data_IF_249858889698
#
_entry.id   IF_249858889698
#
_cell.length_a   1.000
_cell.length_b   1.000
_cell.length_c   1.000
_cell.angle_alpha   90.00
_cell.angle_beta   90.00
_cell.angle_gamma   90.00
#
_symmetry.space_group_name_H-M   'P 1'
#
loop_
_entity.id
_entity.type
_entity.pdbx_description
1 polymer ?
#
# COMPACT_ATOMS: atom_id res chain seq x y z
N UNK A 1 -28.12 14.36 73.01
CA UNK A 1 -28.85 13.24 72.04
C UNK A 1 -28.26 13.81 70.58
N UNK A 2 -27.31 12.51 70.19
CA UNK A 2 -26.88 12.86 68.44
C UNK A 2 -28.87 12.37 68.04
N UNK A 3 -29.10 13.13 66.86
CA UNK A 3 -30.22 12.91 66.39
C UNK A 3 -30.09 11.72 65.62
N UNK A 4 -31.29 11.11 65.49
CA UNK A 4 -31.37 9.71 64.87
C UNK A 4 -30.84 10.26 63.16
N UNK A 5 -30.30 9.04 62.48
CA UNK A 5 -30.00 9.60 61.06
C UNK A 5 -31.72 9.74 60.67
N UNK A 6 -31.65 10.54 59.10
CA UNK A 6 -32.65 10.58 58.07
C UNK A 6 -32.80 9.08 57.39
N UNK A 7 -33.91 8.99 56.78
CA UNK A 7 -34.11 8.17 55.32
C UNK A 7 -33.40 8.42 54.32
N UNK A 8 -32.57 7.73 53.76
CA UNK A 8 -31.80 8.11 52.03
C UNK A 8 -32.34 8.32 51.58
N UNK A 9 -32.12 9.31 50.49
CA UNK A 9 -32.81 9.78 49.04
C UNK A 9 -32.60 8.72 47.70
N UNK A 10 -33.35 8.31 47.05
CA UNK A 10 -32.75 7.32 46.12
C UNK A 10 -32.96 8.15 44.65
N UNK A 11 -31.76 8.42 44.32
CA UNK A 11 -31.39 9.54 42.97
C UNK A 11 -32.07 8.44 41.67
N UNK A 12 -32.94 8.53 40.67
CA UNK A 12 -33.44 7.95 40.09
C UNK A 12 -33.14 8.28 38.50
N UNK A 13 -32.83 9.69 38.45
CA UNK A 13 -31.88 10.43 37.11
C UNK A 13 -33.01 11.30 36.46
N UNK A 14 -32.74 11.55 35.34
CA UNK A 14 -33.74 12.54 34.55
C UNK A 14 -34.87 11.77 33.62
N UNK A 15 -35.64 11.89 33.50
CA UNK A 15 -37.41 12.14 32.51
C UNK A 15 -37.93 13.09 32.44
N UNK A 16 -38.63 13.41 31.74
CA UNK A 16 -39.91 14.01 30.77
C UNK A 16 -40.82 13.81 31.68
N UNK A 17 -41.48 13.00 32.26
CA UNK A 17 -42.40 12.88 33.39
C UNK A 17 -42.50 11.74 34.33
N UNK A 18 -43.18 11.47 35.82
CA UNK A 18 -42.67 10.84 36.33
C UNK A 18 -43.65 9.46 36.30
N UNK A 19 -43.12 8.41 35.65
CA UNK A 19 -43.34 6.60 35.99
C UNK A 19 -44.31 6.60 37.28
N UNK A 20 -45.06 5.67 37.15
CA UNK A 20 -45.85 5.33 38.67
C UNK A 20 -45.27 3.98 38.85
N UNK A 21 -44.30 3.47 38.83
CA UNK A 21 -43.25 2.81 39.06
C UNK A 21 -41.87 3.65 40.03
N UNK A 22 -42.16 4.98 39.90
CA UNK A 22 -40.95 5.50 40.76
C UNK A 22 -41.83 6.34 41.88
N UNK A 23 -42.91 5.63 42.58
CA UNK A 23 -43.55 6.63 43.66
C UNK A 23 -43.16 5.71 44.91
N UNK A 24 -41.96 5.24 45.15
CA UNK A 24 -41.33 4.69 45.74
C UNK A 24 -41.27 6.02 47.15
N UNK A 25 -41.32 6.05 48.84
CA UNK A 25 -40.57 6.46 49.07
C UNK A 25 -39.48 7.54 49.35
N UNK A 26 -38.86 8.70 48.86
CA UNK A 26 -37.97 9.23 49.06
C UNK A 26 -37.03 8.96 47.57
N UNK A 27 -37.56 8.40 46.66
CA UNK A 27 -37.32 8.43 45.36
C UNK A 27 -37.33 9.90 44.89
N UNK A 28 -36.27 10.10 43.75
CA UNK A 28 -36.27 11.83 43.36
C UNK A 28 -35.26 11.54 41.88
N UNK A 29 -36.39 12.52 40.73
CA UNK A 29 -35.82 12.76 39.71
C UNK A 29 -35.43 13.81 39.07
N UNK A 30 -35.15 13.83 38.32
CA UNK A 30 -35.14 15.73 36.97
C UNK A 30 -35.59 15.48 36.40
N UNK A 31 -37.11 16.18 36.25
CA UNK A 31 -37.74 16.39 35.49
C UNK A 31 -37.31 17.17 34.15
N UNK A 32 -36.51 17.07 32.72
CA UNK A 32 -36.17 18.11 31.84
C UNK A 32 -37.03 18.95 31.30
N UNK A 33 -38.54 18.11 31.60
CA UNK A 33 -38.95 18.95 30.32
C UNK A 33 -39.24 20.40 31.27
N UNK A 34 -39.81 20.62 32.87
CA UNK A 34 -40.14 21.45 33.67
C UNK A 34 -39.33 22.02 34.18
N UNK A 35 -37.75 21.72 34.26
CA UNK A 35 -36.64 22.25 34.40
C UNK A 35 -36.65 22.28 36.35
N UNK A 36 -37.02 21.11 36.89
CA UNK A 36 -37.29 20.81 38.21
C UNK A 36 -36.50 19.28 38.76
N UNK A 37 -36.54 19.00 39.69
CA UNK A 37 -36.10 18.03 40.42
C UNK A 37 -37.44 17.89 41.69
N UNK A 38 -37.91 16.69 41.14
CA UNK A 38 -39.14 16.18 42.06
C UNK A 38 -38.71 14.52 42.98
N UNK A 39 -39.19 14.86 44.40
CA UNK A 39 -38.93 13.78 45.69
C UNK A 39 -40.65 13.20 45.87
N UNK A 40 -40.56 11.72 45.57
CA UNK A 40 -41.98 11.25 46.23
C UNK A 40 -42.16 11.29 47.69
N UNK A 41 -43.02 11.68 48.58
CA UNK A 41 -43.15 11.74 49.78
C UNK A 41 -44.21 10.78 50.31
N UNK A 42 -44.44 9.94 49.46
CA UNK A 42 -45.27 9.03 49.41
C UNK A 42 -46.84 8.75 49.32
N UNK A 43 -47.47 10.15 48.45
CA UNK A 43 -48.63 10.47 48.28
C UNK A 43 -48.21 11.12 47.06
N UNK A 44 -47.59 12.42 46.79
CA UNK A 44 -47.18 13.27 45.50
C UNK A 44 -45.80 13.69 45.01
N UNK A 45 -45.78 14.14 44.00
CA UNK A 45 -44.50 14.55 43.44
C UNK A 45 -44.05 15.72 44.32
N UNK A 46 -43.19 15.87 45.44
CA UNK A 46 -42.72 17.06 45.82
C UNK A 46 -41.80 18.05 45.21
N UNK A 47 -42.25 19.53 45.01
CA UNK A 47 -40.69 20.24 44.01
C UNK A 47 -39.71 19.82 45.29
N UNK A 48 -38.70 19.47 44.79
CA UNK A 48 -37.27 19.43 45.74
C UNK A 48 -36.26 20.84 44.89
N UNK A 49 -36.10 20.64 43.73
CA UNK A 49 -35.42 21.97 43.19
C UNK A 49 -35.83 22.72 41.33
N UNK A 50 -35.52 23.68 41.35
CA UNK A 50 -35.93 24.24 40.14
C UNK A 50 -34.86 24.94 39.84
N UNK A 51 -34.65 24.89 38.28
CA UNK A 51 -33.29 25.35 37.64
C UNK A 51 -33.28 26.97 38.39
N UNK A 52 -32.08 27.24 38.08
CA UNK A 52 -32.08 29.00 38.12
C UNK A 52 -32.10 29.44 36.89
N UNK A 53 -32.64 30.52 36.98
CA UNK A 53 -33.19 31.57 36.10
C UNK A 53 -31.91 31.95 35.18
N UNK A 54 -31.94 31.00 33.98
CA UNK A 54 -31.02 32.12 32.66
C UNK A 54 -30.74 33.71 33.21
N UNK A 55 -29.09 33.56 33.73
CA UNK A 55 -28.28 34.93 33.39
C UNK A 55 -28.56 35.76 32.54
N UNK A 56 -28.58 37.43 32.83
CA UNK A 56 -29.14 37.72 31.32
C UNK A 56 -27.62 37.71 30.66
N UNK A 57 -28.27 37.76 29.15
CA UNK A 57 -26.60 37.67 28.34
C UNK A 57 -25.70 38.58 28.34
N UNK A 58 -24.62 38.13 28.63
CA UNK A 58 -23.62 39.13 28.91
C UNK A 58 -23.43 40.45 27.63
N UNK A 59 -23.26 41.54 27.61
CA UNK A 59 -23.02 42.25 26.78
C UNK A 59 -21.69 41.60 25.32
N UNK A 60 -22.91 41.45 24.36
CA UNK A 60 -21.52 40.95 23.01
C UNK A 60 -20.56 42.01 23.24
N UNK A 61 -19.40 40.90 23.13
CA UNK A 61 -17.93 41.80 22.92
C UNK A 61 -18.23 42.40 22.18
N UNK A 62 -16.45 43.23 21.80
CA UNK A 62 -16.48 43.94 20.33
C UNK A 62 -16.08 43.17 19.26
N UNK A 63 -17.03 42.68 18.31
CA UNK A 63 -16.32 41.98 16.86
C UNK A 63 -15.15 42.24 17.24
N UNK A 64 -14.27 41.25 17.04
CA UNK A 64 -12.88 41.00 16.82
C UNK A 64 -12.64 41.58 14.63
N UNK A 65 -11.40 42.03 14.57
CA UNK A 65 -11.66 42.60 13.08
C UNK A 65 -11.82 41.40 12.02
N UNK A 66 -12.47 41.48 11.00
CA UNK A 66 -12.67 40.52 9.50
C UNK A 66 -11.23 40.26 9.62
N UNK A 67 -10.94 39.12 9.72
CA UNK A 67 -10.39 38.39 8.84
C UNK A 67 -9.48 38.91 7.26
N UNK A 68 -8.75 40.01 7.19
CA UNK A 68 -9.00 40.44 5.46
C UNK A 68 -9.38 39.66 4.71
N UNK A 69 -10.58 39.26 4.40
CA UNK A 69 -10.71 38.86 2.71
C UNK A 69 -9.56 38.56 2.00
N UNK A 70 -8.90 39.91 1.79
CA UNK A 70 -7.95 40.15 1.05
C UNK A 70 -6.94 39.41 0.42
N UNK A 71 -6.30 38.96 2.26
CA UNK A 71 -5.04 37.99 2.76
C UNK A 71 -5.30 36.52 2.01
N UNK A 72 -6.45 36.16 2.67
CA UNK A 72 -7.04 34.66 2.24
C UNK A 72 -7.46 34.69 0.70
N UNK A 73 -7.75 35.53 0.26
CA UNK A 73 -8.18 35.17 -1.61
C UNK A 73 -6.55 35.37 -2.44
N UNK A 74 -5.73 36.61 -1.63
CA UNK A 74 -4.21 36.18 -2.16
C UNK A 74 -3.57 35.32 -2.11
N UNK A 75 -3.70 34.66 -0.82
CA UNK A 75 -2.93 33.09 -0.68
C UNK A 75 -3.71 32.33 -1.64
N UNK A 76 -5.03 32.44 -1.92
CA UNK A 76 -5.32 31.15 -2.57
C UNK A 76 -5.56 31.36 -4.18
N UNK A 77 -5.22 32.82 -4.91
CA UNK A 77 -4.24 32.73 -6.10
C UNK A 77 -3.49 32.39 -6.20
N UNK A 78 -2.35 32.96 -5.03
CA UNK A 78 -0.85 31.94 -4.69
C UNK A 78 -0.73 30.49 -5.15
N UNK A 79 -2.03 29.52 -4.16
CA UNK A 79 -1.79 28.08 -4.33
C UNK A 79 -2.36 28.13 -5.46
N UNK A 80 -3.31 28.35 -6.50
CA UNK A 80 -4.21 27.48 -7.81
C UNK A 80 -2.54 28.36 -8.73
N UNK A 81 -2.13 29.36 -8.54
CA UNK A 81 -0.96 29.55 -9.48
C UNK A 81 0.41 28.28 -9.69
N UNK A 82 0.62 27.83 -7.68
CA UNK A 82 1.78 26.82 -7.27
C UNK A 82 0.93 25.61 -8.35
N UNK A 83 -0.24 25.22 -8.10
CA UNK A 83 -1.19 23.89 -8.82
C UNK A 83 -1.00 23.48 -10.08
N UNK A 84 -1.07 25.39 -10.71
CA UNK A 84 -1.19 25.10 -12.02
C UNK A 84 0.79 24.80 -12.70
N UNK A 85 1.68 25.50 -12.00
CA UNK A 85 3.16 25.35 -12.13
C UNK A 85 3.02 23.89 -11.96
N UNK A 86 3.22 23.10 -10.65
CA UNK A 86 2.98 21.95 -10.72
C UNK A 86 2.26 20.82 -11.83
N UNK A 87 1.52 21.12 -12.23
CA UNK A 87 0.91 20.70 -13.23
C UNK A 87 1.01 20.80 -14.42
N UNK A 88 2.05 21.84 -14.88
CA UNK A 88 2.91 22.34 -16.08
C UNK A 88 4.15 21.72 -15.84
N UNK A 89 4.99 21.05 -15.32
CA UNK A 89 6.12 20.41 -14.98
C UNK A 89 6.03 19.39 -15.59
N UNK A 90 6.91 19.33 -16.77
CA UNK A 90 6.52 18.34 -17.43
C UNK A 90 7.30 16.96 -16.46
N UNK A 91 6.61 15.56 -16.36
CA UNK A 91 7.20 14.86 -15.63
C UNK A 91 8.82 14.39 -15.88
N UNK A 92 9.70 14.66 -14.99
CA UNK A 92 11.08 14.50 -15.07
C UNK A 92 10.89 12.90 -15.37
N UNK A 93 11.59 12.67 -16.61
CA UNK A 93 11.46 11.07 -16.86
C UNK A 93 12.31 10.47 -16.03
N UNK A 94 11.84 9.30 -16.02
CA UNK A 94 11.75 8.88 -14.51
C UNK A 94 13.46 8.12 -15.37
N UNK A 95 14.18 8.64 -14.21
CA UNK A 95 15.95 8.00 -14.49
C UNK A 95 16.30 6.54 -14.15
N UNK A 96 16.04 5.97 -15.47
CA UNK A 96 16.63 4.39 -14.96
C UNK A 96 16.98 3.80 -14.26
N UNK A 97 16.57 2.61 -13.80
CA UNK A 97 17.12 2.25 -12.57
C UNK A 97 18.75 1.81 -13.31
N UNK A 98 19.94 1.88 -12.17
CA UNK A 98 21.32 1.26 -12.21
C UNK A 98 21.09 0.10 -11.94
N UNK A 99 21.87 -1.36 -13.37
CA UNK A 99 22.54 -2.57 -12.78
C UNK A 99 23.65 -2.68 -12.22
N UNK A 100 23.11 -2.98 -10.57
CA UNK A 100 24.36 -3.12 -9.91
C UNK A 100 24.09 -3.80 -8.87
N UNK A 101 23.08 -4.47 -8.35
CA UNK A 101 22.75 -5.40 -7.99
C UNK A 101 22.68 -5.05 -6.16
N UNK A 102 21.75 -3.68 -6.48
CA UNK A 102 21.07 -3.42 -5.20
C UNK A 102 20.19 -2.33 -5.58
N UNK A 103 18.68 -2.64 -5.08
CA UNK A 103 17.62 -2.60 -4.89
C UNK A 103 17.61 -0.83 -4.04
N UNK A 104 17.99 0.04 -4.58
CA UNK A 104 18.11 1.51 -3.80
C UNK A 104 16.51 2.17 -3.90
N UNK A 105 16.64 2.60 -2.41
CA UNK A 105 15.06 3.60 -2.42
C UNK A 105 14.02 4.29 -2.97
N UNK A 106 13.54 4.04 -3.83
CA UNK A 106 12.49 4.74 -4.40
C UNK A 106 12.75 4.37 -6.28
N UNK A 107 14.11 3.99 -6.20
CA UNK A 107 14.66 3.48 -7.45
C UNK A 107 13.46 2.28 -8.30
N UNK A 108 12.90 1.62 -7.43
CA UNK A 108 12.57 0.56 -8.61
C UNK A 108 10.46 0.77 -7.77
N UNK A 109 10.35 1.20 -6.73
CA UNK A 109 9.08 1.26 -5.87
C UNK A 109 8.12 1.73 -7.46
N UNK A 110 8.27 2.27 -7.98
CA UNK A 110 6.91 2.88 -8.95
C UNK A 110 6.96 1.86 -10.40
N UNK A 111 7.88 0.63 -10.31
CA UNK A 111 7.66 -0.42 -10.80
C UNK A 111 7.45 -1.58 -10.40
N UNK A 112 6.83 -1.81 -9.29
CA UNK A 112 6.53 -3.21 -8.44
C UNK A 112 5.04 -3.45 -9.29
N UNK A 113 5.80 -4.90 -9.96
CA UNK A 113 4.29 -5.86 -10.20
C UNK A 113 3.52 -6.86 -9.81
N UNK A 114 4.35 -7.01 -8.69
CA UNK A 114 3.43 -7.79 -7.73
C UNK A 114 4.69 -8.78 -6.86
N UNK A 115 4.49 -9.56 -5.88
CA UNK A 115 4.81 -11.07 -5.79
C UNK A 115 4.69 -12.13 -6.10
N UNK A 116 5.67 -12.80 -7.14
CA UNK A 116 5.34 -14.33 -7.40
C UNK A 116 5.38 -15.19 -5.87
N UNK A 117 4.34 -16.35 -5.35
CA UNK A 117 4.70 -17.23 -4.08
C UNK A 117 4.67 -18.72 -4.93
N UNK A 118 5.45 -19.29 -4.41
CA UNK A 118 5.77 -20.99 -5.11
C UNK A 118 4.44 -21.30 -4.06
N UNK A 119 3.76 -22.56 -4.57
CA UNK A 119 2.33 -22.97 -3.54
C UNK A 119 3.37 -24.49 -2.70
N UNK A 120 4.34 -24.94 -3.09
CA UNK A 120 5.18 -26.27 -1.75
C UNK A 120 5.28 -25.83 -0.78
N UNK A 121 5.64 -26.74 -0.09
CA UNK A 121 5.85 -26.98 1.77
C UNK A 121 7.00 -26.06 2.11
N UNK A 122 7.85 -25.81 1.13
CA UNK A 122 9.38 -24.84 1.35
C UNK A 122 8.73 -23.62 1.16
N UNK A 123 8.23 -23.10 0.58
CA UNK A 123 7.88 -21.66 0.01
C UNK A 123 8.88 -20.81 -0.11
N UNK A 124 8.43 -20.16 -1.47
CA UNK A 124 9.69 -18.88 -1.76
C UNK A 124 8.89 -18.09 -2.11
N UNK A 125 9.38 -16.52 -2.07
CA UNK A 125 8.43 -15.70 -3.06
C UNK A 125 9.20 -14.81 -3.51
N UNK A 126 9.17 -14.04 -4.67
CA UNK A 126 9.90 -13.15 -5.77
C UNK A 126 9.39 -12.19 -5.58
N UNK A 127 9.29 -10.92 -5.33
CA UNK A 127 9.21 -9.19 -5.80
C UNK A 127 9.32 -9.30 -7.10
N UNK A 128 8.64 -9.10 -7.91
CA UNK A 128 8.94 -8.44 -9.32
C UNK A 128 8.69 -7.22 -10.19
N UNK A 129 9.81 -6.90 -10.44
CA UNK A 129 9.85 -5.46 -10.38
C UNK A 129 9.72 -4.96 -12.24
N UNK A 130 9.48 -4.48 -13.04
CA UNK A 130 9.33 -4.10 -14.37
C UNK A 130 8.40 -3.00 -14.97
N UNK A 131 9.50 -2.18 -15.74
CA UNK A 131 8.64 -1.14 -16.68
C UNK A 131 9.44 -1.43 -17.91
N UNK A 132 9.30 -0.45 -19.51
CA UNK A 132 10.01 -0.77 -20.79
C UNK A 132 9.97 0.91 -21.65
N UNK A 133 11.27 1.20 -21.45
CA UNK A 133 11.45 2.73 -21.77
C UNK A 133 11.41 2.22 -23.97
N UNK A 134 11.38 3.27 -24.70
CA UNK A 134 11.42 2.83 -26.18
C UNK A 134 12.34 2.08 -26.73
N UNK A 135 13.26 1.77 -25.75
CA UNK A 135 14.43 0.99 -25.91
C UNK A 135 15.20 -0.31 -25.46
N UNK A 136 14.53 -0.75 -24.19
CA UNK A 136 15.02 -1.14 -23.30
C UNK A 136 13.35 -1.94 -22.63
N UNK A 137 13.26 -2.90 -22.02
CA UNK A 137 12.88 -3.70 -20.93
C UNK A 137 14.23 -3.89 -19.56
N UNK A 138 13.51 -2.94 -18.47
CA UNK A 138 13.98 -3.16 -17.53
C UNK A 138 12.96 -3.98 -16.71
N UNK A 139 13.96 -4.95 -15.85
CA UNK A 139 13.39 -6.21 -15.09
C UNK A 139 13.99 -6.44 -13.78
N UNK A 140 13.38 -6.83 -12.89
CA UNK A 140 14.24 -6.82 -11.41
C UNK A 140 13.39 -8.10 -10.67
N UNK A 141 14.21 -8.99 -9.87
CA UNK A 141 13.34 -10.20 -9.21
C UNK A 141 14.30 -10.29 -7.92
N UNK A 142 13.92 -9.80 -6.63
CA UNK A 142 13.65 -10.12 -5.56
C UNK A 142 13.67 -11.08 -4.33
N UNK A 143 13.83 -12.06 -4.21
CA UNK A 143 13.85 -13.29 -3.86
C UNK A 143 13.97 -12.67 -2.15
N UNK A 144 12.78 -13.36 -1.36
CA UNK A 144 12.69 -13.28 -0.38
C UNK A 144 13.70 -14.55 0.45
N UNK A 145 14.88 -14.29 1.14
CA UNK A 145 15.66 -15.17 1.25
C UNK A 145 15.80 -15.33 2.94
N UNK A 146 14.46 -14.94 3.90
CA UNK A 146 14.32 -15.44 4.65
C UNK A 146 13.23 -16.59 4.59
N UNK A 147 12.71 -16.85 3.71
CA UNK A 147 11.56 -17.84 3.67
C UNK A 147 12.76 -19.31 3.55
N UNK A 148 12.21 -20.57 4.63
CA UNK A 148 12.38 -22.04 4.70
C UNK A 148 12.72 -22.70 2.97
N UNK A 149 12.10 -22.08 2.14
CA UNK A 149 12.20 -22.37 0.70
C UNK A 149 13.66 -22.14 0.58
N UNK A 150 14.32 -21.01 0.66
CA UNK A 150 15.27 -20.16 -0.38
C UNK A 150 16.71 -21.23 0.22
N UNK A 151 16.56 -21.65 1.60
CA UNK A 151 17.37 -22.60 1.97
C UNK A 151 17.86 -24.00 1.17
N UNK A 152 16.65 -24.69 0.47
CA UNK A 152 16.42 -25.96 -0.12
C UNK A 152 16.34 -25.63 -1.47
N UNK A 153 16.19 -24.75 -2.15
CA UNK A 153 16.37 -24.47 -3.42
C UNK A 153 17.97 -24.53 -3.96
N UNK A 154 18.69 -23.46 -2.82
CA UNK A 154 20.18 -23.61 -2.73
C UNK A 154 20.82 -24.86 -2.62
N UNK A 155 20.52 -25.62 -1.71
CA UNK A 155 20.87 -27.14 -1.15
C UNK A 155 20.56 -27.84 -3.00
N UNK A 156 19.39 -27.66 -3.57
CA UNK A 156 18.95 -28.11 -4.70
C UNK A 156 19.81 -28.07 -6.13
N UNK A 157 20.58 -26.69 -6.33
CA UNK A 157 20.97 -26.21 -7.29
C UNK A 157 20.07 -25.47 -8.31
N UNK A 158 19.19 -24.97 -7.89
CA UNK A 158 17.91 -24.91 -8.98
C UNK A 158 18.35 -23.12 -8.82
N UNK A 159 18.86 -23.24 -10.58
CA UNK A 159 18.69 -21.64 -10.73
C UNK A 159 17.56 -20.84 -11.23
N UNK A 160 17.13 -19.71 -11.11
CA UNK A 160 15.99 -19.17 -11.69
C UNK A 160 15.77 -19.23 -12.97
N UNK A 161 14.82 -19.05 -14.06
CA UNK A 161 15.02 -19.17 -15.41
C UNK A 161 14.37 -17.56 -15.45
N UNK A 162 14.67 -16.89 -16.32
CA UNK A 162 13.70 -15.63 -16.65
C UNK A 162 13.27 -16.19 -18.17
N UNK A 163 12.18 -15.81 -18.20
CA UNK A 163 11.36 -16.17 -19.67
C UNK A 163 10.56 -14.43 -19.77
N UNK A 164 10.98 -14.20 -20.85
CA UNK A 164 10.04 -13.01 -21.42
C UNK A 164 9.32 -13.03 -22.98
N UNK A 165 7.86 -13.09 -22.62
CA UNK A 165 7.18 -13.37 -23.88
C UNK A 165 6.68 -12.22 -24.73
N UNK A 166 6.39 -11.93 -25.50
CA UNK A 166 5.57 -10.99 -26.28
C UNK A 166 4.10 -12.12 -26.74
N UNK A 167 3.80 -11.43 -27.59
CA UNK A 167 2.59 -11.70 -28.49
C UNK A 167 2.61 -12.66 -29.95
N UNK A 168 3.71 -12.74 -30.20
CA UNK A 168 4.22 -12.64 -31.13
C UNK A 168 5.47 -14.61 -31.25
N UNK A 169 5.29 -15.31 -30.18
CA UNK A 169 5.57 -16.68 -29.81
C UNK A 169 7.16 -16.57 -29.48
N UNK A 170 8.26 -15.50 -29.32
CA UNK A 170 9.02 -15.11 -28.90
C UNK A 170 9.19 -15.80 -27.55
N UNK A 171 10.38 -16.05 -26.87
CA UNK A 171 10.99 -16.32 -25.77
C UNK A 171 11.80 -16.26 -25.65
N UNK A 172 12.24 -15.38 -24.88
CA UNK A 172 13.94 -15.33 -24.93
C UNK A 172 14.07 -16.06 -23.56
N UNK A 173 14.96 -16.93 -22.93
CA UNK A 173 15.42 -17.96 -22.09
C UNK A 173 16.47 -17.51 -21.60
N UNK A 174 16.66 -17.15 -20.52
CA UNK A 174 18.32 -17.31 -19.41
C UNK A 174 18.20 -18.51 -18.52
N UNK A 175 19.22 -19.13 -18.69
CA UNK A 175 19.78 -20.31 -17.60
C UNK A 175 21.14 -20.35 -17.18
N UNK A 176 20.97 -20.33 -16.00
CA UNK A 176 22.55 -21.07 -15.60
C UNK A 176 22.69 -22.67 -14.79
N UNK A 177 23.30 -22.88 -16.22
CA UNK A 177 24.42 -24.44 -15.42
C UNK A 177 25.39 -24.24 -15.75
N UNK A 178 26.15 -23.51 -14.83
CA UNK A 178 27.68 -22.71 -15.09
C UNK A 178 27.76 -21.16 -16.42
N UNK A 179 28.69 -20.75 -15.23
CA UNK A 179 28.67 -19.30 -16.27
C UNK A 179 29.49 -19.42 -18.17
N UNK A 180 29.63 -18.96 -18.69
CA UNK A 180 28.45 -18.23 -18.90
C UNK A 180 26.85 -18.21 -18.74
N UNK A 181 26.14 -17.29 -18.55
CA UNK A 181 24.49 -17.30 -18.84
C UNK A 181 24.22 -17.67 -20.18
N UNK A 182 23.75 -18.48 -20.93
CA UNK A 182 22.90 -18.62 -22.30
C UNK A 182 21.58 -17.81 -22.51
N UNK A 183 21.77 -17.28 -23.60
CA UNK A 183 20.58 -16.75 -24.36
C UNK A 183 20.09 -17.12 -25.27
N UNK A 184 18.95 -17.86 -25.05
CA UNK A 184 18.22 -18.46 -26.23
C UNK A 184 16.52 -17.84 -26.47
N UNK A 185 16.55 -18.22 -27.72
CA UNK A 185 15.72 -17.58 -28.26
C UNK A 185 14.40 -18.71 -29.10
N UNK A 186 13.13 -18.92 -28.83
CA UNK A 186 12.27 -19.92 -29.45
C UNK A 186 11.09 -19.26 -30.11
N UNK A 187 10.11 -20.27 -31.42
CA UNK A 187 8.75 -19.57 -31.52
C UNK A 187 8.06 -20.55 -31.38
N UNK A 188 8.28 -21.40 -31.58
CA UNK A 188 7.41 -22.92 -31.19
C UNK A 188 8.01 -24.07 -29.84
N UNK A 189 8.63 -23.64 -28.75
CA UNK A 189 9.14 -24.32 -27.82
C UNK A 189 10.23 -25.60 -27.91
N UNK A 190 10.21 -25.66 -29.02
CA UNK A 190 11.09 -27.07 -29.66
C UNK A 190 12.01 -26.95 -30.40
N UNK A 191 11.82 -25.74 -31.07
CA UNK A 191 13.26 -25.52 -31.39
C UNK A 191 13.85 -24.16 -31.17
N UNK A 192 15.36 -24.02 -30.18
CA UNK A 192 15.94 -22.96 -29.75
C UNK A 192 17.20 -22.14 -30.81
N UNK A 193 16.97 -21.00 -30.82
CA UNK A 193 18.34 -20.38 -31.40
C UNK A 193 19.38 -20.16 -30.03
N UNK A 194 20.56 -20.36 -30.38
CA UNK A 194 21.24 -19.87 -29.30
C UNK A 194 21.62 -18.31 -30.00
N UNK A 195 21.55 -17.34 -29.07
CA UNK A 195 21.98 -15.68 -29.21
C UNK A 195 23.74 -15.63 -28.61
N UNK A 196 23.73 -16.69 -27.90
CA UNK A 196 25.15 -16.47 -26.93
C UNK A 196 24.96 -16.26 -25.47
N UNK A 197 25.76 -14.62 -25.06
CA UNK A 197 25.47 -14.63 -23.98
C UNK A 197 25.19 -13.30 -23.49
N UNK A 198 24.97 -13.23 -22.31
CA UNK A 198 23.67 -12.05 -21.68
C UNK A 198 24.73 -10.70 -22.76
N UNK A 199 26.23 -10.65 -22.43
CA UNK A 199 26.75 -9.75 -22.84
C UNK A 199 27.16 -9.76 -24.22
N UNK A 200 27.06 -10.98 -24.88
CA UNK A 200 27.21 -10.72 -26.56
C UNK A 200 25.69 -10.40 -27.23
N UNK A 201 24.56 -10.18 -26.49
CA UNK A 201 23.54 -9.97 -27.34
C UNK A 201 23.01 -8.46 -26.47
N UNK A 202 24.53 -7.65 -25.58
CA UNK A 202 23.93 -6.29 -24.99
C UNK A 202 22.91 -6.43 -24.06
N UNK A 203 22.76 -7.31 -23.73
CA UNK A 203 21.99 -7.61 -22.35
C UNK A 203 22.70 -6.80 -20.94
N UNK A 204 22.63 -5.71 -20.27
CA UNK A 204 23.14 -5.23 -19.29
C UNK A 204 22.50 -6.20 -17.96
N UNK A 205 23.31 -6.33 -16.98
CA UNK A 205 22.56 -7.46 -16.09
C UNK A 205 23.44 -7.35 -14.84
N UNK A 206 23.01 -7.26 -13.64
CA UNK A 206 23.26 -8.00 -12.55
C UNK A 206 22.40 -9.01 -11.99
N UNK A 207 23.26 -10.13 -12.27
CA UNK A 207 23.01 -11.10 -10.94
C UNK A 207 24.13 -11.81 -10.88
N UNK A 208 23.85 -12.46 -9.55
CA UNK A 208 24.68 -12.93 -8.45
C UNK A 208 24.30 -14.75 -9.06
N UNK A 209 24.86 -15.62 -9.62
CA UNK A 209 24.48 -16.77 -8.58
C UNK A 209 24.23 -17.10 -7.39
N UNK A 210 23.33 -17.68 -6.53
CA UNK A 210 22.70 -18.19 -5.58
C UNK A 210 23.99 -18.33 -4.73
N UNK A 211 24.63 -18.72 -5.29
CA UNK A 211 26.05 -19.29 -4.36
C UNK A 211 26.91 -18.42 -4.20
N UNK A 212 26.99 -17.50 -4.61
CA UNK A 212 28.27 -16.18 -4.30
C UNK A 212 27.70 -14.82 -4.05
N UNK A 213 28.41 -14.03 -2.53
CA UNK A 213 27.98 -13.20 -2.32
C UNK A 213 28.33 -11.31 -2.68
N UNK A 214 27.61 -10.33 -2.67
CA UNK A 214 27.80 -9.84 -1.64
C UNK A 214 26.01 -9.87 -1.06
N UNK A 215 24.81 -9.44 -2.65
CA UNK A 215 23.69 -9.68 -2.09
C UNK A 215 22.66 -11.06 -2.82
N UNK A 216 22.77 -11.83 -2.08
CA UNK A 216 22.14 -13.22 -2.82
C UNK A 216 20.81 -12.77 -2.68
N UNK A 217 19.70 -13.35 -4.04
CA UNK A 217 18.36 -13.45 -4.05
C UNK A 217 17.88 -12.02 -5.24
N UNK A 218 18.95 -11.51 -5.64
CA UNK A 218 18.55 -10.25 -6.54
C UNK A 218 19.16 -10.44 -8.23
N UNK A 219 18.02 -10.26 -8.62
CA UNK A 219 18.64 -9.92 -10.36
C UNK A 219 18.05 -8.69 -11.08
N UNK A 220 19.35 -7.75 -11.98
CA UNK A 220 18.67 -7.27 -12.51
C UNK A 220 18.74 -7.28 -13.65
N UNK A 221 17.81 -6.22 -14.94
CA UNK A 221 18.09 -6.59 -16.52
C UNK A 221 17.64 -5.50 -17.06
N UNK A 222 18.63 -5.15 -17.67
CA UNK A 222 18.25 -4.43 -18.65
C UNK A 222 18.41 -5.01 -19.92
N UNK A 223 17.27 -5.08 -20.67
CA UNK A 223 16.93 -6.11 -22.10
C UNK A 223 16.54 -5.42 -23.26
N UNK A 224 17.51 -5.24 -24.42
CA UNK A 224 16.99 -4.69 -25.87
C UNK A 224 16.20 -4.88 -26.29
N UNK A 225 14.59 -4.20 -26.33
CA UNK A 225 13.26 -4.81 -26.76
C UNK A 225 13.49 -5.62 -28.19
N UNK A 226 14.78 -4.86 -29.32
CA UNK A 226 14.61 -5.54 -30.38
C UNK A 226 15.18 -7.09 -30.46
N UNK A 227 15.86 -7.75 -28.69
CA UNK A 227 15.78 -9.21 -28.50
C UNK A 227 14.53 -9.78 -28.47
N UNK A 228 12.89 -9.09 -28.32
CA UNK A 228 12.01 -9.55 -27.83
C UNK A 228 10.89 -9.71 -28.99
N UNK A 229 10.83 -9.16 -29.95
CA UNK A 229 10.29 -9.30 -30.85
C UNK A 229 8.89 -8.09 -30.93
N UNK A 230 9.10 -6.88 -30.43
CA UNK A 230 7.79 -6.28 -29.79
C UNK A 230 7.12 -5.95 -31.45
N UNK A 231 7.18 -6.21 -31.93
CA UNK A 231 6.49 -5.06 -33.33
C UNK A 231 4.72 -5.55 -32.93
N UNK A 232 4.12 -4.30 -32.54
CA UNK A 232 2.47 -4.96 -32.59
C UNK A 232 2.12 -5.46 -31.33
N UNK A 233 3.00 -5.56 -30.20
CA UNK A 233 2.61 -6.18 -29.33
C UNK A 233 2.43 -4.71 -28.15
N UNK A 234 1.39 -4.80 -27.45
CA UNK A 234 1.43 -3.76 -26.26
C UNK A 234 1.71 -3.97 -24.80
N UNK A 235 2.22 -5.24 -24.69
CA UNK A 235 2.66 -5.55 -23.61
C UNK A 235 4.04 -6.56 -23.60
N UNK A 236 4.95 -6.99 -22.41
CA UNK A 236 5.81 -8.14 -22.28
C UNK A 236 5.32 -8.81 -21.16
N UNK A 237 5.28 -10.57 -21.11
CA UNK A 237 4.86 -10.99 -19.89
C UNK A 237 6.19 -11.51 -19.11
N UNK A 238 6.39 -11.38 -18.36
CA UNK A 238 7.40 -11.41 -17.51
C UNK A 238 7.47 -13.07 -16.72
N UNK A 239 7.42 -13.97 -17.19
CA UNK A 239 7.79 -15.43 -16.10
C UNK A 239 8.85 -15.60 -16.31
N UNK A 240 8.61 -15.70 -14.40
CA UNK A 240 10.01 -16.48 -14.20
C UNK A 240 9.52 -17.91 -13.40
N UNK A 241 10.36 -19.10 -14.11
CA UNK A 241 10.76 -20.25 -13.05
C UNK A 241 11.57 -20.41 -12.40
N UNK A 242 11.25 -19.86 -11.23
CA UNK A 242 12.01 -19.84 -9.91
C UNK A 242 12.00 -20.89 -9.48
N UNK A 243 11.41 -21.98 -9.79
CA UNK A 243 11.81 -23.78 -9.48
C UNK A 243 11.54 -24.87 -10.39
N UNK A 244 12.18 -25.78 -11.05
CA UNK A 244 11.81 -26.78 -12.24
C UNK A 244 10.86 -27.20 -12.50
N UNK A 245 9.60 -27.15 -11.69
CA UNK A 245 8.28 -27.44 -11.96
C UNK A 245 6.83 -26.24 -11.83
N UNK A 246 6.97 -25.41 -11.39
CA UNK A 246 6.21 -24.57 -10.99
C UNK A 246 6.38 -23.06 -11.45
N UNK A 247 5.46 -22.64 -12.49
CA UNK A 247 5.32 -21.72 -13.44
C UNK A 247 4.78 -21.06 -12.41
N UNK A 248 5.31 -19.14 -12.34
CA UNK A 248 4.36 -18.33 -11.84
C UNK A 248 3.48 -17.86 -12.86
N UNK A 249 2.32 -16.92 -12.27
CA UNK A 249 1.43 -16.28 -13.24
C UNK A 249 2.35 -15.22 -13.83
N UNK A 250 2.41 -14.75 -15.08
CA UNK A 250 3.00 -13.80 -15.91
C UNK A 250 2.50 -12.95 -15.00
N UNK A 251 3.65 -12.05 -14.69
CA UNK A 251 3.40 -10.02 -14.71
C UNK A 251 3.91 -9.42 -16.21
N UNK A 252 3.06 -8.42 -16.05
CA UNK A 252 2.38 -7.51 -17.56
C UNK A 252 3.20 -6.17 -17.27
N UNK A 253 4.53 -6.32 -17.97
CA UNK A 253 4.89 -4.71 -18.68
C UNK A 253 4.28 -4.29 -19.71
N UNK A 254 4.00 -3.09 -19.26
CA UNK A 254 3.02 -2.47 -20.66
C UNK A 254 4.31 -1.35 -21.75
N UNK A 255 4.24 -2.01 -22.92
CA UNK A 255 5.45 -1.18 -24.21
C UNK A 255 4.83 0.38 -23.68
N UNK A 256 6.08 1.08 -23.98
CA UNK A 256 5.49 2.59 -24.44
C UNK A 256 4.87 2.57 -26.32
N UNK A 257 4.55 3.67 -26.21
CA UNK A 257 2.74 3.80 -27.51
C UNK A 257 3.78 5.03 -28.67
#
# INVERSE_FOLDING_TARGET
EDGEDGISITWMGTATSAPKSWRVLNYAYYNSYKGKSYIWDGNSWEIWARDGATGATGATGPRGLPGDDAECVSLQVQINALEARIAALEPIPPVPPTIDGVIGAGEWDGYYLGTSETTWSGGMSVDVYGFADDTYLYAAYVVDTSQPGWSQACELCVNCNFYYYTTKDTLLSMWAWGEPYQVQQTEDWISWDDLGTLGDVGIEYWYMDMYTQPNPGIAELRIPLSLLGTEGADQIELYGQYWQYDWAEPFLVTLPS
#
